data_IF_686013514023
#
_entry.id   IF_686013514023
#
_cell.length_a   1.000
_cell.length_b   1.000
_cell.length_c   1.000
_cell.angle_alpha   90.00
_cell.angle_beta   90.00
_cell.angle_gamma   90.00
#
_symmetry.space_group_name_H-M   'P 1'
#
loop_
_entity.id
_entity.type
_entity.pdbx_description
1 polymer ?
#
# COMPACT_ATOMS: atom_id res chain seq x y z
N UNK A 1 4.27 -10.23 10.15
CA UNK A 1 4.16 -9.38 10.80
C UNK A 1 4.94 -8.26 11.12
N UNK A 2 4.20 -6.83 11.16
CA UNK A 2 5.03 -5.60 10.65
C UNK A 2 5.02 -4.93 12.17
N UNK A 3 6.36 -4.58 12.55
CA UNK A 3 6.54 -3.79 13.75
C UNK A 3 7.75 -2.52 13.33
N UNK A 4 7.43 -1.35 13.83
CA UNK A 4 8.46 -0.16 14.19
C UNK A 4 8.09 0.43 14.92
N UNK A 5 9.45 0.69 15.19
CA UNK A 5 9.49 2.35 16.01
C UNK A 5 10.35 2.88 15.56
N UNK A 6 9.93 4.29 15.23
CA UNK A 6 10.72 5.02 15.30
C UNK A 6 10.88 6.65 15.99
N UNK A 7 11.69 7.04 16.78
CA UNK A 7 11.86 8.57 17.53
C UNK A 7 12.87 9.67 16.45
N UNK A 8 12.58 10.56 16.98
CA UNK A 8 12.86 11.97 16.10
C UNK A 8 12.65 12.86 17.24
N UNK A 9 13.27 13.99 17.01
CA UNK A 9 13.08 15.23 18.13
C UNK A 9 12.04 16.32 17.16
N UNK A 10 11.61 15.57 15.54
CA UNK A 10 10.72 16.43 15.26
C UNK A 10 9.52 16.03 15.09
N UNK A 11 9.20 14.16 14.96
CA UNK A 11 8.50 13.50 14.58
C UNK A 11 7.68 12.87 15.89
N UNK A 12 8.56 13.36 17.00
CA UNK A 12 8.45 12.47 18.51
C UNK A 12 8.62 10.70 18.47
N UNK A 13 8.06 10.08 19.12
CA UNK A 13 8.01 8.67 19.18
C UNK A 13 6.22 8.19 17.85
N UNK A 14 6.68 7.43 17.27
CA UNK A 14 6.04 6.73 16.60
C UNK A 14 6.17 5.20 16.29
N UNK A 15 4.84 4.44 17.25
CA UNK A 15 5.12 3.48 16.67
C UNK A 15 3.84 2.80 16.00
N UNK A 16 4.51 1.74 15.19
CA UNK A 16 3.42 1.26 13.78
C UNK A 16 3.93 -0.40 13.82
N UNK A 17 2.40 -0.58 14.29
CA UNK A 17 2.31 -2.34 14.54
C UNK A 17 1.31 -3.09 13.98
N UNK A 18 1.35 -4.21 13.48
CA UNK A 18 0.47 -5.18 13.55
C UNK A 18 0.42 -6.42 12.41
N UNK A 19 -0.22 -6.74 12.41
CA UNK A 19 -0.67 -8.61 11.87
C UNK A 19 -1.61 -8.54 10.45
N UNK A 20 -1.07 -9.28 9.70
CA UNK A 20 -1.72 -9.74 8.45
C UNK A 20 -1.77 -10.74 7.97
N UNK A 21 -2.71 -11.45 7.68
CA UNK A 21 -2.58 -12.99 7.48
C UNK A 21 -4.03 -13.18 5.94
N UNK A 22 -3.20 -13.93 5.18
CA UNK A 22 -3.78 -14.34 3.77
C UNK A 22 -3.72 -15.58 3.70
N UNK A 23 -4.53 -15.88 2.92
CA UNK A 23 -4.67 -17.57 2.02
C UNK A 23 -4.12 -17.48 0.76
N UNK A 24 -3.92 -18.62 0.40
CA UNK A 24 -3.57 -18.76 -1.31
C UNK A 24 -3.31 -20.35 -1.76
N UNK A 25 -4.15 -20.62 -2.94
CA UNK A 25 -3.91 -21.92 -3.34
C UNK A 25 -4.13 -22.35 -4.75
N UNK A 26 -3.00 -22.91 -4.81
CA UNK A 26 -2.79 -23.31 -6.37
C UNK A 26 -2.20 -24.70 -6.50
N UNK A 27 -2.62 -25.19 -7.64
CA UNK A 27 -2.16 -26.59 -8.15
C UNK A 27 -0.53 -26.55 -8.55
N UNK A 28 0.17 -26.98 -8.85
CA UNK A 28 1.50 -27.48 -9.22
C UNK A 28 2.13 -29.36 -9.50
N UNK A 29 2.43 -28.89 -10.70
CA UNK A 29 3.20 -30.66 -11.20
C UNK A 29 4.29 -30.97 -10.53
N UNK A 30 4.21 -31.86 -10.11
CA UNK A 30 5.58 -32.62 -9.48
C UNK A 30 6.28 -33.66 -10.44
N UNK A 31 7.35 -32.66 -11.11
CA UNK A 31 8.22 -32.93 -11.98
C UNK A 31 9.16 -34.20 -11.58
N UNK A 32 9.44 -34.04 -10.15
CA UNK A 32 11.26 -34.50 -9.40
C UNK A 32 10.96 -34.48 -8.09
N UNK A 33 11.80 -35.12 -7.56
CA UNK A 33 11.86 -35.20 -6.10
C UNK A 33 12.36 -34.03 -5.59
N UNK A 34 12.43 -32.94 -6.41
CA UNK A 34 13.02 -31.84 -5.54
C UNK A 34 11.64 -30.75 -5.95
N UNK A 35 10.63 -31.11 -6.83
CA UNK A 35 9.47 -30.42 -7.53
C UNK A 35 8.33 -29.58 -5.81
N UNK A 36 8.35 -30.10 -4.99
CA UNK A 36 7.55 -29.74 -3.60
C UNK A 36 8.47 -28.65 -2.81
N UNK A 37 9.46 -28.75 -2.74
CA UNK A 37 10.73 -27.65 -2.40
C UNK A 37 10.42 -26.17 -2.90
N UNK A 38 10.38 -26.59 -4.11
CA UNK A 38 10.67 -25.36 -5.36
C UNK A 38 9.24 -25.42 -5.66
N UNK A 39 7.86 -25.73 -5.74
CA UNK A 39 6.79 -25.38 -5.78
C UNK A 39 6.05 -24.57 -4.47
N UNK A 40 7.05 -24.60 -3.38
CA UNK A 40 6.13 -24.28 -2.08
C UNK A 40 7.19 -22.56 -1.87
N UNK A 41 8.41 -23.10 -2.51
CA UNK A 41 9.41 -21.81 -2.88
C UNK A 41 8.31 -20.56 -3.13
N UNK A 42 8.07 -20.98 -4.33
CA UNK A 42 6.86 -19.81 -5.44
C UNK A 42 5.82 -19.70 -4.93
N UNK A 43 5.35 -20.40 -4.39
CA UNK A 43 3.82 -20.06 -3.74
C UNK A 43 3.98 -18.74 -2.29
N UNK A 44 5.25 -19.45 -2.13
CA UNK A 44 5.68 -17.91 -0.61
C UNK A 44 6.42 -17.20 -1.02
N UNK A 45 7.11 -16.84 -1.71
CA UNK A 45 7.68 -16.19 -2.22
C UNK A 45 6.35 -14.90 -3.31
N UNK A 46 5.63 -15.69 -3.95
CA UNK A 46 4.64 -14.71 -4.40
C UNK A 46 3.59 -14.12 -2.98
N UNK A 47 3.62 -15.21 -2.44
CA UNK A 47 2.51 -14.15 -1.06
C UNK A 47 3.25 -13.35 -0.27
N UNK A 48 4.87 -13.63 -0.12
CA UNK A 48 5.17 -12.55 0.94
C UNK A 48 5.52 -11.13 -0.15
N UNK A 49 5.62 -11.28 -1.39
CA UNK A 49 5.52 -10.10 -2.26
C UNK A 49 4.26 -9.10 -2.19
N UNK A 50 3.30 -9.85 -2.36
CA UNK A 50 1.70 -9.27 -2.46
C UNK A 50 2.04 -8.69 -0.92
N UNK A 51 1.81 -9.74 -0.02
CA UNK A 51 1.58 -9.05 1.40
C UNK A 51 2.74 -7.72 2.04
N UNK A 52 4.04 -7.97 1.54
CA UNK A 52 4.42 -6.80 1.93
C UNK A 52 4.08 -5.51 0.89
N UNK A 53 3.76 -5.61 -0.33
CA UNK A 53 2.86 -4.30 -1.25
C UNK A 53 1.98 -3.88 -0.17
N UNK A 54 1.12 -4.64 0.13
CA UNK A 54 -0.32 -4.61 0.95
C UNK A 54 0.40 -3.77 2.22
N UNK A 55 0.77 -4.37 2.99
CA UNK A 55 1.65 -3.98 4.39
C UNK A 55 1.91 -2.46 4.21
N UNK A 56 3.28 -2.11 2.77
CA UNK A 56 3.18 -0.90 2.94
C UNK A 56 2.19 0.32 2.39
N UNK A 57 1.06 -0.13 1.44
CA UNK A 57 0.53 0.76 1.38
C UNK A 57 -1.25 0.97 2.49
N UNK A 58 -0.96 -0.16 3.20
CA UNK A 58 -2.11 0.43 4.62
C UNK A 58 -0.99 0.75 5.63
N UNK A 59 -0.26 0.51 6.01
CA UNK A 59 0.47 1.11 7.43
C UNK A 59 1.26 2.40 7.03
N UNK A 60 1.98 2.65 5.78
CA UNK A 60 2.51 4.19 5.27
C UNK A 60 1.47 4.83 4.65
N UNK A 61 0.64 4.21 3.59
CA UNK A 61 -0.30 5.14 2.79
C UNK A 61 -1.59 5.28 3.65
N UNK A 62 -2.43 4.55 4.16
CA UNK A 62 -3.36 4.48 4.81
C UNK A 62 -3.14 5.37 5.99
N UNK A 63 -2.43 5.03 7.03
CA UNK A 63 -2.35 5.92 8.14
C UNK A 63 -1.92 7.02 8.12
N UNK A 64 -1.14 7.47 7.02
CA UNK A 64 -0.46 8.71 6.42
C UNK A 64 -2.28 9.59 5.92
N UNK A 65 -2.70 8.81 4.99
CA UNK A 65 -4.10 9.80 4.86
C UNK A 65 -5.05 10.03 6.23
N UNK A 66 -5.31 9.18 6.61
CA UNK A 66 -5.89 9.49 8.21
C UNK A 66 -5.64 10.01 8.77
N UNK A 67 -4.01 10.51 9.32
CA UNK A 67 -3.66 11.72 9.80
C UNK A 67 -3.78 12.88 9.51
N UNK A 68 -3.61 12.69 8.19
CA UNK A 68 -3.75 14.33 7.43
C UNK A 68 -5.16 14.90 7.23
N UNK A 69 -6.30 13.53 7.27
CA UNK A 69 -7.47 14.20 7.53
C UNK A 69 -7.98 14.59 8.73
N UNK A 70 -7.10 14.40 9.75
CA UNK A 70 -7.19 14.61 11.36
C UNK A 70 -7.03 16.17 11.46
N UNK A 71 -5.53 16.52 10.52
CA UNK A 71 -4.91 17.56 11.00
C UNK A 71 -4.43 17.96 9.66
N UNK A 72 -5.11 19.12 8.82
CA UNK A 72 -4.29 19.43 7.39
C UNK A 72 -3.67 20.52 7.62
N UNK A 73 -2.37 20.53 7.39
CA UNK A 73 -1.34 21.65 7.21
C UNK A 73 -1.73 22.91 6.38
N UNK A 74 -2.52 21.84 4.92
CA UNK A 74 -2.83 22.88 3.97
C UNK A 74 -4.57 23.51 4.70
N UNK A 75 -4.60 24.82 3.72
CA UNK A 75 -6.21 25.17 4.13
C UNK A 75 -6.76 23.89 3.12
N UNK A 76 -8.22 23.37 3.84
CA UNK A 76 -8.92 22.44 3.23
C UNK A 76 -9.46 23.36 1.87
N UNK A 77 -9.80 24.55 1.60
CA UNK A 77 -10.13 25.20 0.47
C UNK A 77 -9.26 24.96 -0.63
N UNK A 78 -8.02 24.69 -0.29
CA UNK A 78 -7.14 24.91 -1.22
C UNK A 78 -6.89 23.33 -1.46
N UNK A 79 -6.89 22.94 -0.99
CA UNK A 79 -7.13 21.02 -1.44
C UNK A 79 -8.33 21.17 -2.25
N UNK A 80 -9.48 21.70 -1.87
CA UNK A 80 -10.82 21.50 -3.17
C UNK A 80 -10.34 22.04 -4.06
N UNK A 81 -9.81 23.27 -4.41
CA UNK A 81 -9.71 24.11 -5.57
C UNK A 81 -8.69 23.14 -6.27
N UNK A 82 -7.30 22.72 -5.63
CA UNK A 82 -6.57 21.54 -6.54
C UNK A 82 -7.47 20.17 -7.16
N UNK A 83 -7.82 19.76 -6.04
CA UNK A 83 -9.03 18.99 -6.87
C UNK A 83 -9.83 18.96 -8.20
N UNK A 84 -10.49 20.07 -7.58
CA UNK A 84 -11.75 21.03 -8.80
C UNK A 84 -10.79 21.00 -10.23
N UNK A 85 -9.65 21.67 -10.19
CA UNK A 85 -8.70 21.94 -11.36
C UNK A 85 -8.13 20.98 -11.90
N UNK A 86 -7.81 19.33 -11.07
CA UNK A 86 -7.55 18.74 -11.60
C UNK A 86 -8.50 17.62 -12.31
N UNK A 87 -10.11 17.58 -11.83
CA UNK A 87 -11.14 17.19 -12.62
C UNK A 87 -11.07 17.79 -13.81
N UNK A 88 -11.51 19.14 -13.57
CA UNK A 88 -11.32 20.02 -15.02
C UNK A 88 -10.33 19.52 -16.18
N UNK A 89 -9.23 19.85 -16.11
CA UNK A 89 -8.13 19.24 -16.76
C UNK A 89 -8.21 17.95 -17.57
N UNK A 90 -9.06 16.93 -16.62
CA UNK A 90 -9.13 15.55 -17.22
C UNK A 90 -10.54 15.32 -17.96
N UNK A 91 -11.49 16.70 -17.84
CA UNK A 91 -12.32 16.50 -18.55
C UNK A 91 -11.74 17.06 -19.99
N UNK A 92 -11.37 18.48 -19.62
CA UNK A 92 -10.32 19.18 -21.44
C UNK A 92 -9.75 18.07 -21.98
N UNK A 93 -8.87 17.19 -20.98
CA UNK A 93 -8.18 15.60 -22.08
C UNK A 93 -8.95 15.10 -22.22
N UNK A 94 -10.17 14.73 -22.20
CA UNK A 94 -10.95 13.60 -22.55
C UNK A 94 -12.05 14.72 -24.06
N UNK A 95 -12.27 15.82 -23.96
CA UNK A 95 -12.85 16.66 -24.80
C UNK A 95 -11.74 16.69 -26.35
N UNK A 96 -10.59 17.08 -25.43
CA UNK A 96 -9.58 16.94 -26.96
C UNK A 96 -8.90 15.49 -27.47
N UNK A 97 -9.70 14.11 -27.40
CA UNK A 97 -9.38 13.04 -28.01
C UNK A 97 -10.38 12.42 -28.49
N UNK A 98 -11.35 13.20 -28.91
CA UNK A 98 -12.95 13.12 -29.59
C UNK A 98 -12.82 13.92 -30.43
#
# INVERSE_FOLDING_TARGET
>A
MLYMITGGAEVGNITLSGSMTRQAESDYPLDGQSAHVGNLGRLVEDTELRMRNLLEQVYFGKTKDVMNDLRSVRSLAEVQRQTDIQKELMGKLHDRNR
#
